data_IF_115513754876
#
_entry.id   IF_115513754876
#
_cell.length_a   1.000
_cell.length_b   1.000
_cell.length_c   1.000
_cell.angle_alpha   90.00
_cell.angle_beta   90.00
_cell.angle_gamma   90.00
#
_symmetry.space_group_name_H-M   'P 1'
#
loop_
_entity.id
_entity.type
_entity.pdbx_description
1 polymer ?
#
# COMPACT_ATOMS: atom_id res chain seq x y z
N UNK A 1 20.60 15.13 -0.25
CA UNK A 1 19.14 15.05 -0.24
C UNK A 1 19.28 13.68 0.62
N UNK A 2 19.33 14.43 2.00
CA UNK A 2 18.83 13.48 3.21
C UNK A 2 18.24 12.49 4.06
N UNK A 3 18.71 11.70 4.51
CA UNK A 3 17.41 10.85 4.61
C UNK A 3 16.65 11.21 5.48
N UNK A 4 16.49 12.15 6.12
CA UNK A 4 15.30 13.20 6.71
C UNK A 4 14.58 13.38 5.75
N UNK A 5 14.18 13.52 4.29
CA UNK A 5 12.80 14.04 3.88
C UNK A 5 11.83 13.61 4.31
N UNK A 6 10.78 14.64 4.36
CA UNK A 6 9.47 14.35 4.54
C UNK A 6 8.39 14.99 3.23
N UNK A 7 7.46 14.07 3.39
CA UNK A 7 6.11 14.48 1.99
C UNK A 7 5.06 15.23 3.27
N UNK A 8 5.11 16.62 2.40
CA UNK A 8 3.77 17.58 3.02
C UNK A 8 2.62 16.97 2.54
N UNK A 9 1.59 16.36 2.53
CA UNK A 9 0.47 16.54 1.41
C UNK A 9 -0.46 17.62 2.16
N UNK A 10 -0.33 18.31 1.32
CA UNK A 10 -1.59 19.46 1.66
C UNK A 10 -2.94 19.13 1.76
N UNK A 11 -3.55 19.47 2.82
CA UNK A 11 -4.90 19.47 2.69
C UNK A 11 -5.89 20.46 3.74
N UNK A 12 -6.94 21.06 3.26
CA UNK A 12 -7.79 21.50 4.57
C UNK A 12 -8.08 20.56 5.39
N UNK A 13 -7.91 21.18 6.70
CA UNK A 13 -7.75 20.67 8.17
C UNK A 13 -9.49 20.32 8.56
N UNK A 14 -10.03 19.37 8.88
CA UNK A 14 -10.89 19.07 9.59
C UNK A 14 -10.77 18.20 10.34
N UNK A 15 -11.19 17.46 12.13
CA UNK A 15 -10.76 16.23 12.52
C UNK A 15 -11.36 14.88 12.26
N UNK A 16 -11.06 13.92 12.73
CA UNK A 16 -11.60 12.94 12.62
C UNK A 16 -12.41 12.58 13.51
N UNK A 17 -13.90 12.36 13.62
CA UNK A 17 -15.10 11.83 14.70
C UNK A 17 -14.27 10.44 14.93
N UNK A 18 -14.20 10.06 16.38
CA UNK A 18 -14.15 8.83 17.42
C UNK A 18 -13.18 7.28 16.90
N UNK A 19 -11.56 8.01 17.21
CA UNK A 19 -10.77 7.04 16.90
C UNK A 19 -10.18 6.21 15.58
N UNK A 20 -10.89 6.68 15.00
CA UNK A 20 -10.80 5.76 13.68
C UNK A 20 -10.35 6.33 12.40
N UNK A 21 -9.43 6.75 11.88
CA UNK A 21 -9.23 7.49 10.31
C UNK A 21 -9.54 6.37 9.21
N UNK A 22 -10.98 7.22 8.54
CA UNK A 22 -10.98 6.63 7.33
C UNK A 22 -10.73 7.39 6.57
N UNK A 23 -9.93 6.71 5.63
CA UNK A 23 -9.79 7.24 3.87
C UNK A 23 -10.86 6.92 2.92
N UNK A 24 -11.98 7.93 2.73
CA UNK A 24 -12.80 7.78 1.09
C UNK A 24 -12.36 7.74 0.06
N UNK A 25 -12.70 6.93 -0.97
CA UNK A 25 -12.04 6.99 -2.32
C UNK A 25 -12.82 5.94 -3.02
N UNK A 26 -13.15 6.58 -4.48
CA UNK A 26 -13.55 5.77 -5.38
C UNK A 26 -12.50 4.72 -5.87
N UNK A 27 -12.52 3.39 -5.20
CA UNK A 27 -11.83 2.47 -5.38
C UNK A 27 -12.18 2.30 -7.09
N UNK A 28 -12.69 2.55 -7.43
CA UNK A 28 -13.27 2.39 -9.38
C UNK A 28 -12.59 3.64 -10.35
N UNK A 29 -12.21 4.78 -9.75
CA UNK A 29 -11.21 5.84 -10.61
C UNK A 29 -9.90 5.08 -10.25
N UNK A 30 -9.19 4.49 -8.55
CA UNK A 30 -8.23 4.27 -8.56
C UNK A 30 -7.74 3.52 -9.26
N UNK A 31 -8.55 2.19 -9.58
CA UNK A 31 -8.30 1.36 -10.50
C UNK A 31 -8.06 1.72 -12.23
N UNK A 32 -8.77 3.24 -12.21
CA UNK A 32 -8.23 3.55 -13.47
C UNK A 32 -7.38 4.41 -13.78
N UNK A 33 -6.98 4.76 -12.79
CA UNK A 33 -5.11 5.61 -12.19
C UNK A 33 -4.27 4.52 -12.32
N UNK A 34 -4.73 3.47 -11.84
CA UNK A 34 -3.66 1.97 -11.64
C UNK A 34 -3.25 1.88 -13.35
N UNK A 35 -4.58 1.53 -13.85
CA UNK A 35 -4.26 1.23 -15.65
C UNK A 35 -3.20 2.51 -16.33
N UNK A 36 -3.33 3.25 -15.60
CA UNK A 36 -3.09 4.70 -16.55
C UNK A 36 -1.39 4.93 -16.07
N UNK A 37 -1.28 5.16 -14.85
CA UNK A 37 -0.24 5.52 -14.65
C UNK A 37 0.68 4.65 -14.01
N UNK A 38 0.45 3.70 -13.61
CA UNK A 38 0.59 2.43 -12.89
C UNK A 38 0.41 2.25 -11.69
N UNK A 39 0.28 0.63 -11.03
CA UNK A 39 -0.01 0.13 -9.94
C UNK A 39 1.22 0.72 -8.50
N UNK A 40 2.58 0.92 -8.93
CA UNK A 40 3.41 1.37 -7.62
C UNK A 40 2.82 2.78 -7.53
N UNK A 41 3.41 3.92 -8.35
CA UNK A 41 2.31 5.21 -8.45
C UNK A 41 1.65 5.00 -7.77
N UNK A 42 0.17 4.70 -8.28
CA UNK A 42 -1.06 4.80 -7.90
C UNK A 42 -1.31 4.60 -6.23
N UNK A 43 -0.76 3.65 -5.77
CA UNK A 43 -0.24 2.83 -4.45
C UNK A 43 0.56 3.98 -3.49
N UNK A 44 1.47 4.55 -4.30
CA UNK A 44 1.74 5.74 -3.31
C UNK A 44 1.10 6.61 -2.96
N UNK A 45 0.19 7.33 -3.85
CA UNK A 45 -0.54 8.70 -3.79
C UNK A 45 -1.76 8.10 -2.36
N UNK A 46 -2.03 7.03 -3.27
CA UNK A 46 -3.03 6.36 -1.88
C UNK A 46 -2.64 6.55 -0.33
N UNK A 47 -1.65 5.69 -0.63
CA UNK A 47 -0.81 5.36 1.21
C UNK A 47 -0.38 6.56 1.41
N UNK A 48 0.23 7.40 0.28
CA UNK A 48 0.65 8.92 1.51
C UNK A 48 -0.52 9.77 1.62
N UNK A 49 -1.43 9.55 1.37
CA UNK A 49 -2.61 10.30 2.21
C UNK A 49 -3.36 9.47 2.75
N UNK A 50 -3.19 8.73 2.93
CA UNK A 50 -3.89 7.55 3.89
C UNK A 50 -2.94 7.78 5.14
N UNK A 51 -1.86 8.12 5.02
CA UNK A 51 -0.67 8.20 6.35
C UNK A 51 -0.87 9.85 6.74
N UNK A 52 -1.27 11.05 5.95
CA UNK A 52 -1.66 12.40 6.22
C UNK A 52 -2.35 12.15 7.12
N UNK A 53 -3.72 11.88 6.40
CA UNK A 53 -5.34 11.61 7.17
C UNK A 53 -4.59 10.93 8.65
N UNK A 54 -3.81 9.83 8.61
CA UNK A 54 -3.72 9.42 10.27
C UNK A 54 -3.41 10.01 10.96
N UNK A 55 -1.33 10.49 10.32
CA UNK A 55 -0.97 11.57 11.21
C UNK A 55 -1.09 12.86 11.67
N UNK A 56 -2.01 13.43 11.13
CA UNK A 56 -2.09 15.22 10.72
C UNK A 56 -0.75 15.66 10.60
N UNK A 57 0.24 15.11 9.51
CA UNK A 57 1.27 15.82 9.72
C UNK A 57 2.31 15.42 8.26
N UNK A 58 3.02 15.81 7.86
CA UNK A 58 4.29 15.57 6.64
C UNK A 58 4.59 13.97 6.90
N UNK A 59 4.63 13.31 6.16
CA UNK A 59 5.29 11.69 6.26
C UNK A 59 6.57 11.39 5.67
N UNK A 60 7.14 10.79 6.70
CA UNK A 60 8.54 10.93 6.08
C UNK A 60 8.86 9.68 4.93
N UNK A 61 9.86 10.15 4.15
CA UNK A 61 10.17 8.91 3.19
C UNK A 61 10.46 7.46 3.87
N UNK A 62 11.41 7.73 4.87
CA UNK A 62 11.08 6.18 5.65
C UNK A 62 9.63 5.64 6.13
N UNK A 63 9.16 6.27 6.61
CA UNK A 63 7.56 6.14 6.77
C UNK A 63 7.11 5.39 5.21
N UNK A 64 6.77 6.24 4.35
CA UNK A 64 6.43 5.66 3.02
C UNK A 64 6.72 4.64 2.09
N UNK A 65 8.41 4.46 2.53
CA UNK A 65 9.17 3.12 1.84
C UNK A 65 8.85 1.94 2.75
N UNK A 66 8.73 1.89 4.28
CA UNK A 66 8.74 0.77 5.39
C UNK A 66 7.17 0.30 4.86
N UNK A 67 6.36 1.12 4.77
CA UNK A 67 4.73 1.10 4.48
C UNK A 67 4.22 -0.17 3.44
N UNK A 68 5.22 0.66 2.24
CA UNK A 68 5.26 0.14 1.01
C UNK A 68 6.02 -0.88 0.42
N UNK A 69 7.26 -0.84 1.25
CA UNK A 69 8.27 -2.02 1.16
C UNK A 69 9.08 -1.64 -0.19
N UNK A 70 9.41 -0.25 -0.15
CA UNK A 70 10.23 0.74 -1.37
C UNK A 70 11.31 1.03 -0.77
N UNK A 71 12.51 0.95 -1.77
CA UNK A 71 13.46 2.05 -1.45
C UNK A 71 13.06 3.48 -1.64
N UNK A 72 13.45 4.32 -1.33
CA UNK A 72 13.53 5.78 -1.34
C UNK A 72 13.40 5.71 -2.63
N UNK A 73 14.29 5.86 -3.74
CA UNK A 73 14.77 5.92 -5.09
C UNK A 73 13.23 5.14 -5.70
N UNK A 74 12.75 4.45 -5.78
CA UNK A 74 11.45 3.57 -6.06
C UNK A 74 10.14 4.70 -5.46
N UNK A 75 10.26 5.37 -4.51
CA UNK A 75 9.21 6.52 -4.08
C UNK A 75 9.54 7.70 -5.06
N UNK A 76 10.85 7.75 -4.98
CA UNK A 76 10.78 8.78 -6.24
C UNK A 76 10.12 9.17 -7.32
N UNK A 77 10.45 7.66 -7.65
CA UNK A 77 10.49 7.50 -9.59
C UNK A 77 8.96 7.54 -9.45
N UNK A 78 7.98 6.74 -8.55
CA UNK A 78 6.77 6.61 -8.82
C UNK A 78 5.80 7.93 -8.23
N UNK A 79 6.26 9.11 -7.46
CA UNK A 79 5.96 10.80 -7.45
C UNK A 79 6.50 11.39 -9.11
N UNK A 80 8.02 11.26 -9.02
CA UNK A 80 7.93 11.88 -10.81
C UNK A 80 6.61 11.17 -11.86
N UNK A 81 6.35 9.75 -11.70
CA UNK A 81 5.64 9.33 -13.04
C UNK A 81 4.36 9.93 -12.46
N UNK A 82 3.33 10.51 -11.33
CA UNK A 82 2.38 11.01 -10.94
C UNK A 82 2.22 12.30 -11.60
N UNK A 83 3.86 12.86 -11.23
CA UNK A 83 3.91 14.51 -11.36
C UNK A 83 3.83 14.39 -13.48
N UNK A 84 4.75 13.90 -13.77
CA UNK A 84 4.40 13.57 -15.52
C UNK A 84 2.84 13.47 -15.75
N UNK A 85 2.65 12.48 -15.09
CA UNK A 85 1.18 12.46 -15.26
C UNK A 85 -0.42 13.18 -15.08
N UNK A 86 0.59 14.44 -14.57
CA UNK A 86 -0.54 15.57 -13.77
C UNK A 86 -1.13 14.82 -12.65
N UNK A 87 -0.98 14.46 -11.95
CA UNK A 87 -1.75 13.87 -10.91
C UNK A 87 -1.72 14.26 -9.42
N UNK A 88 -0.19 15.08 -9.35
CA UNK A 88 0.76 15.80 -8.54
C UNK A 88 1.46 16.82 -8.94
N UNK A 89 1.27 17.75 -8.14
CA UNK A 89 2.26 18.81 -7.95
C UNK A 89 3.25 18.87 -6.77
N UNK A 90 4.80 18.77 -6.89
CA UNK A 90 5.47 18.72 -5.79
C UNK A 90 6.40 19.56 -5.87
N UNK A 91 6.82 20.29 -4.43
CA UNK A 91 7.75 21.27 -4.19
C UNK A 91 9.07 20.81 -3.24
N UNK A 92 9.87 20.99 -3.96
CA UNK A 92 11.13 20.80 -3.29
C UNK A 92 11.57 22.11 -2.04
N UNK A 93 11.08 21.87 -0.81
CA UNK A 93 11.31 23.01 0.04
C UNK A 93 13.03 22.69 0.63
N UNK A 94 13.85 23.18 -0.70
CA UNK A 94 15.16 22.79 0.15
C UNK A 94 15.94 22.86 1.25
N UNK A 95 15.39 24.10 1.81
CA UNK A 95 15.77 24.57 3.12
C UNK A 95 15.57 23.64 4.77
N UNK A 96 14.28 23.02 4.47
CA UNK A 96 13.56 21.95 5.28
C UNK A 96 13.72 20.32 4.68
N UNK A 97 14.15 20.29 4.13
CA UNK A 97 14.25 18.50 3.06
C UNK A 97 12.63 18.15 3.75
N UNK A 98 11.58 19.02 3.01
CA UNK A 98 10.20 18.67 3.14
C UNK A 98 10.10 18.93 1.05
N UNK A 99 9.47 17.28 1.10
CA UNK A 99 8.43 17.72 -0.53
C UNK A 99 6.92 17.58 -0.15
N UNK A 100 6.79 19.06 -0.21
CA UNK A 100 5.11 19.21 -0.23
C UNK A 100 4.65 18.37 -1.74
N UNK A 101 3.45 17.60 -1.40
CA UNK A 101 2.55 16.83 -2.46
C UNK A 101 1.16 17.70 -2.31
N UNK A 102 0.85 18.68 -3.66
CA UNK A 102 -0.49 18.84 -3.65
C UNK A 102 -0.71 17.90 -4.96
N UNK A 103 -2.28 17.53 -4.17
CA UNK A 103 -3.02 16.66 -5.59
C UNK A 103 -4.17 17.27 -6.22
N UNK A 104 -3.53 17.23 -7.51
CA UNK A 104 -4.11 17.98 -8.32
C UNK A 104 -5.72 17.19 -8.67
N UNK A 105 -6.70 17.34 -7.72
CA UNK A 105 -7.89 16.66 -7.68
C UNK A 105 -8.47 15.94 -9.00
N UNK A 106 -8.08 16.46 -10.25
CA UNK A 106 -8.27 16.00 -11.52
C UNK A 106 -7.23 15.41 -12.31
N UNK A 107 -7.60 13.86 -12.22
CA UNK A 107 -7.11 13.03 -13.41
C UNK A 107 -7.24 13.42 -14.79
N UNK A 108 -7.00 13.47 -16.27
CA UNK A 108 -7.34 13.04 -17.41
C UNK A 108 -8.74 12.03 -17.32
N UNK A 109 -10.02 12.66 -17.46
CA UNK A 109 -11.18 11.93 -17.73
C UNK A 109 -12.16 12.00 -16.06
N UNK A 110 -12.03 13.31 -15.61
CA UNK A 110 -13.28 13.62 -14.88
C UNK A 110 -13.86 12.96 -13.71
N UNK A 111 -13.62 12.30 -13.34
CA UNK A 111 -13.25 11.61 -12.09
C UNK A 111 -12.53 11.43 -11.15
N UNK A 112 -12.57 12.55 -9.76
CA UNK A 112 -11.96 12.79 -8.44
C UNK A 112 -11.42 11.32 -8.47
N UNK A 113 -9.92 10.92 -7.85
CA UNK A 113 -9.75 9.78 -7.73
C UNK A 113 -9.99 9.28 -6.34
N UNK A 114 -9.86 10.41 -5.68
CA UNK A 114 -10.46 10.50 -3.85
C UNK A 114 -11.76 11.44 -3.98
N UNK A 115 -12.77 11.04 -3.04
CA UNK A 115 -13.89 12.26 -2.96
C UNK A 115 -13.91 13.18 -2.43
N UNK A 116 -14.29 14.51 -2.80
CA UNK A 116 -14.49 15.65 -2.14
C UNK A 116 -14.45 15.00 -0.47
N UNK A 117 -13.94 15.71 0.49
CA UNK A 117 -13.50 15.68 1.89
C UNK A 117 -14.71 16.10 2.84
N UNK A 118 -15.78 16.97 1.96
CA UNK A 118 -16.74 17.52 2.66
C UNK A 118 -18.43 17.11 2.94
N UNK A 119 -18.45 15.69 1.93
CA UNK A 119 -19.07 15.09 1.82
C UNK A 119 -19.70 13.79 2.06
N UNK A 120 -19.88 13.87 3.53
CA UNK A 120 -20.75 11.82 4.33
C UNK A 120 -21.90 11.69 3.68
N UNK A 121 -21.86 10.24 2.82
CA UNK A 121 -20.27 9.52 3.22
C UNK A 121 -20.49 8.91 1.56
N UNK A 122 -19.99 10.11 0.24
CA UNK A 122 -20.33 9.48 -1.19
C UNK A 122 -18.96 9.43 -1.61
N UNK A 123 -17.99 9.02 -0.84
CA UNK A 123 -16.93 8.09 -1.49
C UNK A 123 -17.49 6.90 -1.43
N UNK A 124 -17.24 6.42 -2.81
CA UNK A 124 -17.91 4.50 -2.91
C UNK A 124 -17.35 3.64 -1.69
N UNK A 125 -16.20 4.13 -1.47
CA UNK A 125 -15.34 2.98 -0.44
C UNK A 125 -14.94 3.70 0.90
N UNK A 126 -15.18 3.24 1.90
CA UNK A 126 -14.34 3.95 3.18
C UNK A 126 -13.28 2.75 3.42
N UNK A 127 -11.78 3.17 3.59
CA UNK A 127 -10.64 2.38 3.95
C UNK A 127 -10.36 3.21 5.22
N UNK A 128 -9.91 2.21 6.25
CA UNK A 128 -9.12 2.51 7.66
C UNK A 128 -7.87 2.42 7.42
N UNK A 129 -7.59 3.46 7.84
CA UNK A 129 -5.70 4.20 7.54
C UNK A 129 -4.93 3.17 7.89
N UNK A 130 -5.25 2.71 9.12
CA UNK A 130 -4.78 1.22 9.91
C UNK A 130 -4.58 0.36 9.32
N UNK A 131 -5.41 0.19 8.39
CA UNK A 131 -4.81 -1.26 7.16
C UNK A 131 -3.88 -0.84 6.54
N UNK A 132 -3.79 -0.09 5.59
CA UNK A 132 -2.21 0.56 5.23
C UNK A 132 -0.94 0.83 6.32
N UNK A 133 -0.91 0.67 7.13
CA UNK A 133 0.25 0.35 8.20
C UNK A 133 0.19 -1.24 8.79
N UNK A 134 -0.71 -1.78 9.20
CA UNK A 134 -0.92 -3.06 9.07
C UNK A 134 -0.89 -4.35 7.55
N UNK A 135 -1.73 -4.23 6.82
CA UNK A 135 -2.04 -5.18 5.88
C UNK A 135 -1.35 -5.03 4.72
N UNK A 136 -0.73 -4.01 3.93
CA UNK A 136 -0.06 -3.42 3.30
C UNK A 136 1.67 -4.03 3.41
N UNK A 137 2.28 -3.78 4.81
CA UNK A 137 3.66 -4.22 4.97
C UNK A 137 3.36 -5.77 5.19
N UNK A 138 2.71 -6.15 5.85
CA UNK A 138 2.47 -7.73 6.16
C UNK A 138 2.56 -8.35 4.17
N UNK A 139 1.77 -7.66 3.37
CA UNK A 139 1.12 -8.23 2.41
C UNK A 139 2.17 -8.40 1.32
N UNK A 140 2.90 -7.33 1.22
CA UNK A 140 3.33 -6.54 -0.04
C UNK A 140 2.67 -5.35 -1.14
N UNK A 141 2.58 -4.83 -1.81
CA UNK A 141 1.85 -3.82 -2.93
C UNK A 141 0.48 -4.86 -3.25
N UNK A 142 1.39 -5.97 -4.21
CA UNK A 142 0.35 -6.70 -5.26
C UNK A 142 -0.66 -7.21 -4.37
N UNK A 143 -0.75 -7.71 -3.28
CA UNK A 143 -1.78 -8.29 -2.44
C UNK A 143 -2.38 -7.74 -1.99
N UNK A 144 -2.14 -6.87 -1.36
CA UNK A 144 -2.85 -4.97 -1.31
C UNK A 144 -3.64 -4.37 -2.24
N UNK A 145 -3.26 -4.93 -3.31
CA UNK A 145 -3.65 -4.03 -4.70
C UNK A 145 -4.94 -5.04 -5.41
N UNK A 146 -4.63 -6.28 -4.86
CA UNK A 146 -5.98 -7.10 -5.25
C UNK A 146 -6.45 -7.40 -4.28
N UNK A 147 -6.26 -6.89 -2.86
CA UNK A 147 -6.95 -6.98 -2.15
C UNK A 147 -8.05 -5.68 -1.95
N UNK A 148 -7.76 -4.38 -2.50
CA UNK A 148 -8.79 -3.34 -2.92
C UNK A 148 -9.28 -3.64 -3.73
N UNK A 149 -8.65 -4.22 -5.54
CA UNK A 149 -9.45 -4.22 -6.58
C UNK A 149 -10.80 -5.58 -5.84
N UNK A 150 -10.64 -6.69 -4.98
CA UNK A 150 -11.66 -7.23 -4.28
C UNK A 150 -12.61 -6.81 -3.50
N UNK A 151 -12.70 -5.90 -2.70
CA UNK A 151 -13.08 -4.80 -2.11
C UNK A 151 -14.04 -3.85 -3.33
N UNK A 152 -13.17 -3.33 -4.03
CA UNK A 152 -14.16 -2.34 -5.48
C UNK A 152 -15.20 -3.25 -6.06
N UNK A 153 -15.07 -4.61 -6.12
CA UNK A 153 -16.06 -5.34 -6.62
C UNK A 153 -17.08 -5.77 -5.49
N UNK A 154 -16.69 -5.22 -4.52
CA UNK A 154 -18.09 -6.26 -3.28
C UNK A 154 -19.25 -5.45 -3.19
N UNK A 155 -20.50 -6.42 -3.14
CA UNK A 155 -21.60 -5.75 -3.82
C UNK A 155 -21.81 -5.55 -2.37
N UNK A 156 -23.28 -4.81 -2.05
CA UNK A 156 -24.03 -4.54 -1.07
C UNK A 156 -24.23 -5.21 -0.02
N UNK A 157 -24.40 -6.78 -0.83
CA UNK A 157 -24.27 -8.15 0.20
C UNK A 157 -23.12 -8.90 1.04
N UNK A 158 -22.19 -7.89 0.73
CA UNK A 158 -20.86 -8.69 1.09
C UNK A 158 -20.10 -9.02 0.09
N UNK A 159 -20.65 -9.48 -1.34
CA UNK A 159 -20.28 -10.79 -1.78
C UNK A 159 -19.60 -10.07 -2.74
N UNK A 160 -18.45 -11.10 -3.64
CA UNK A 160 -17.71 -10.50 -4.65
C UNK A 160 -18.88 -11.60 -6.16
N UNK A 161 -18.72 -10.36 -7.05
CA UNK A 161 -19.46 -11.74 -8.14
C UNK A 161 -18.27 -12.01 -8.40
N UNK A 162 -18.79 -13.04 -9.84
CA UNK A 162 -17.94 -14.80 -10.08
C UNK A 162 -16.59 -13.77 -9.98
N UNK A 163 -15.43 -14.44 -10.01
CA UNK A 163 -14.32 -13.83 -10.35
C UNK A 163 -13.46 -14.03 -11.79
N UNK A 164 -13.24 -13.95 -12.48
CA UNK A 164 -12.09 -14.03 -13.36
C UNK A 164 -10.80 -13.46 -13.03
N UNK A 165 -10.09 -14.31 -12.83
CA UNK A 165 -8.62 -14.28 -12.52
C UNK A 165 -7.90 -13.43 -13.82
N UNK A 166 -8.45 -13.41 -14.66
CA UNK A 166 -8.03 -12.84 -15.85
C UNK A 166 -8.08 -11.00 -15.41
N UNK A 167 -9.97 -10.93 -14.96
CA UNK A 167 -9.94 -9.25 -15.06
C UNK A 167 -9.10 -9.15 -13.49
N UNK A 168 -8.66 -9.94 -12.39
CA UNK A 168 -8.23 -9.64 -11.68
C UNK A 168 -6.49 -9.24 -11.58
N UNK A 169 -6.46 -9.43 -13.05
CA UNK A 169 -4.57 -9.73 -13.28
C UNK A 169 -4.42 -8.86 -14.24
N UNK A 170 -5.60 -7.83 -15.15
CA UNK A 170 -5.31 -6.90 -15.74
C UNK A 170 -5.81 -5.81 -14.95
N UNK A 171 -6.67 -5.37 -14.16
CA UNK A 171 -6.67 -4.92 -13.24
C UNK A 171 -5.61 -4.19 -12.22
N UNK A 172 -5.01 -5.31 -11.65
CA UNK A 172 -3.79 -5.03 -11.00
C UNK A 172 -2.12 -5.13 -11.55
N UNK A 173 -2.57 -4.89 -13.03
CA UNK A 173 -1.51 -5.10 -13.52
C UNK A 173 0.14 -6.21 -13.06
N UNK A 174 -1.09 -7.70 -13.05
CA UNK A 174 -0.05 -8.73 -12.77
C UNK A 174 0.29 -9.16 -14.34
N UNK A 175 1.18 -9.80 -14.13
CA UNK A 175 2.40 -10.13 -15.40
C UNK A 175 1.47 -11.45 -15.77
N UNK A 176 1.03 -12.33 -14.94
CA UNK A 176 0.53 -13.51 -15.11
C UNK A 176 -0.99 -13.92 -14.36
N UNK A 177 -1.49 -15.12 -15.31
CA UNK A 177 -2.52 -15.47 -14.37
C UNK A 177 -2.31 -16.30 -13.25
N UNK A 178 -0.72 -16.83 -13.33
CA UNK A 178 -0.49 -18.19 -11.90
C UNK A 178 0.48 -16.96 -10.89
N UNK A 179 0.29 -15.72 -10.98
CA UNK A 179 0.69 -14.71 -10.08
C UNK A 179 -0.84 -13.90 -9.48
N UNK A 180 -1.49 -14.20 -10.28
CA UNK A 180 -3.42 -13.51 -9.68
C UNK A 180 -3.68 -14.89 -8.63
N UNK A 181 -3.62 -16.02 -9.29
CA UNK A 181 -3.68 -17.57 -8.55
C UNK A 181 -3.31 -17.25 -6.95
N UNK A 182 -1.58 -16.41 -7.10
CA UNK A 182 -0.71 -17.40 -5.82
C UNK A 182 -1.16 -15.61 -5.11
N UNK A 183 -1.56 -14.71 -5.82
CA UNK A 183 -2.16 -13.56 -4.79
C UNK A 183 -3.49 -13.51 -4.13
N UNK A 184 -4.37 -14.01 -4.60
CA UNK A 184 -5.34 -15.05 -4.06
C UNK A 184 -5.42 -16.08 -2.69
N UNK A 185 -3.98 -16.46 -3.36
CA UNK A 185 -4.05 -18.05 -2.07
C UNK A 185 -3.31 -17.09 -1.16
N UNK A 186 -2.65 -16.10 -1.02
CA UNK A 186 -2.17 -15.38 -0.36
C UNK A 186 -3.09 -14.51 0.78
N UNK A 187 -3.53 -13.93 0.14
CA UNK A 187 -5.21 -13.27 0.89
C UNK A 187 -5.82 -14.35 1.64
N UNK A 188 -6.17 -15.36 0.57
CA UNK A 188 -6.92 -16.16 1.61
C UNK A 188 -6.12 -16.98 2.79
N UNK A 189 -4.87 -17.58 2.84
CA UNK A 189 -3.96 -17.80 3.98
C UNK A 189 -4.25 -16.44 4.97
N UNK A 190 -4.19 -15.65 4.71
CA UNK A 190 -4.33 -14.25 5.55
C UNK A 190 -5.61 -14.00 6.21
N UNK A 191 -6.87 -14.96 5.74
CA UNK A 191 -8.30 -14.38 6.09
C UNK A 191 -9.00 -13.16 5.48
N UNK A 192 -8.12 -12.97 4.66
CA UNK A 192 -8.56 -11.20 3.84
C UNK A 192 -9.81 -11.93 3.22
N UNK A 193 -9.60 -13.02 2.51
CA UNK A 193 -11.03 -13.56 1.43
C UNK A 193 -11.24 -14.82 2.21
N UNK A 194 -12.38 -15.32 1.87
CA UNK A 194 -13.33 -16.48 1.97
C UNK A 194 -13.94 -16.98 1.01
N UNK A 195 -13.62 -18.43 0.40
CA UNK A 195 -14.16 -18.72 -0.59
C UNK A 195 -15.47 -19.22 -0.34
N UNK A 196 -16.90 -18.89 -1.01
CA UNK A 196 -18.25 -19.03 -0.67
C UNK A 196 -18.54 -20.18 -1.38
N UNK A 197 -17.67 -20.49 -2.49
CA UNK A 197 -18.19 -21.63 -3.51
C UNK A 197 -18.46 -21.58 -5.24
N UNK A 198 -17.76 -22.39 -5.66
CA UNK A 198 -17.52 -21.79 -7.36
C UNK A 198 -16.70 -20.87 -7.52
N UNK A 199 -16.14 -19.66 -8.18
CA UNK A 199 -15.63 -18.72 -8.34
C UNK A 199 -16.13 -17.48 -7.62
N UNK A 200 -16.62 -17.71 -6.25
CA UNK A 200 -17.23 -16.31 -5.31
C UNK A 200 -16.33 -16.06 -4.47
N UNK A 201 -15.91 -15.42 -4.14
CA UNK A 201 -15.12 -14.92 -2.65
C UNK A 201 -15.81 -13.77 -1.66
N UNK A 202 -15.91 -14.12 -0.52
CA UNK A 202 -16.10 -12.81 0.75
C UNK A 202 -14.81 -12.71 0.82
N UNK A 203 -14.78 -10.90 0.63
CA UNK A 203 -13.82 -10.17 1.13
C UNK A 203 -14.32 -9.76 2.31
N UNK A 204 -13.17 -9.79 3.36
CA UNK A 204 -13.27 -9.74 5.12
C UNK A 204 -12.51 -8.77 5.21
N UNK A 205 -12.46 -7.95 6.28
CA UNK A 205 -11.97 -7.30 6.85
C UNK A 205 -10.13 -7.53 7.58
N UNK A 206 -9.48 -6.97 7.40
CA UNK A 206 -8.47 -7.26 8.04
C UNK A 206 -8.43 -7.58 9.66
N UNK A 207 -8.06 -9.24 10.25
CA UNK A 207 -8.00 -9.36 11.37
C UNK A 207 -6.83 -8.58 12.15
N UNK A 208 -6.85 -7.87 13.15
CA UNK A 208 -5.51 -7.63 14.09
C UNK A 208 -4.50 -8.39 13.76
N UNK A 209 -3.13 -7.70 13.72
CA UNK A 209 -2.12 -8.40 13.72
C UNK A 209 -1.55 -9.14 14.84
N UNK A 210 -1.42 -10.40 14.63
CA UNK A 210 -0.69 -11.68 16.11
C UNK A 210 0.45 -10.80 16.41
N UNK A 211 1.06 -11.12 17.49
CA UNK A 211 2.14 -10.31 17.92
C UNK A 211 3.40 -10.87 17.60
N UNK A 212 3.58 -11.65 16.69
CA UNK A 212 4.74 -11.94 15.62
C UNK A 212 4.90 -10.84 14.98
N UNK A 213 3.81 -10.89 13.86
CA UNK A 213 3.30 -9.29 12.82
C UNK A 213 3.29 -8.11 13.49
N UNK A 214 3.08 -7.98 14.58
CA UNK A 214 3.28 -6.81 15.37
C UNK A 214 4.85 -6.30 15.50
N UNK A 215 5.46 -7.31 15.80
CA UNK A 215 6.80 -7.17 16.30
C UNK A 215 7.70 -7.21 14.71
N UNK A 216 7.33 -7.29 14.25
CA UNK A 216 7.70 -7.37 12.87
C UNK A 216 7.62 -5.86 11.88
N UNK A 217 6.02 -5.75 12.00
CA UNK A 217 5.92 -4.03 11.67
C UNK A 217 6.55 -3.00 12.30
N UNK A 218 6.95 -3.32 13.59
CA UNK A 218 7.61 -2.65 14.75
C UNK A 218 9.27 -2.36 14.21
N UNK A 219 9.63 -3.54 13.65
CA UNK A 219 10.90 -3.52 13.47
C UNK A 219 11.51 -2.48 12.05
N UNK A 220 10.41 -2.80 10.92
CA UNK A 220 10.37 -2.35 9.91
C UNK A 220 10.29 -0.98 10.23
N UNK A 221 9.27 -0.45 11.03
CA UNK A 221 9.04 1.06 11.50
C UNK A 221 10.72 1.80 12.39
N UNK A 222 10.87 0.78 13.51
CA UNK A 222 12.41 1.53 13.58
C UNK A 222 13.52 1.45 12.80
N UNK A 223 13.38 1.36 11.29
CA UNK A 223 14.06 0.72 10.61
C UNK A 223 15.22 -0.18 10.88
N UNK A 224 14.95 -1.52 11.70
CA UNK A 224 15.88 -2.54 11.96
C UNK A 224 15.82 -3.44 11.05
N UNK A 225 14.92 -3.47 10.23
CA UNK A 225 14.65 -4.64 8.97
C UNK A 225 14.46 -3.63 7.67
N UNK A 226 15.06 -4.08 6.77
CA UNK A 226 15.17 -3.49 5.50
C UNK A 226 13.57 -3.29 4.87
N UNK A 227 13.14 -2.35 4.32
CA UNK A 227 11.74 -2.48 3.70
C UNK A 227 11.23 -3.16 2.56
N UNK A 228 12.52 -3.89 1.83
CA UNK A 228 12.15 -4.39 0.56
C UNK A 228 12.35 -6.07 1.24
N UNK A 229 11.76 -6.97 0.55
CA UNK A 229 11.70 -8.55 1.06
C UNK A 229 13.15 -8.77 0.55
N UNK A 230 13.96 -8.27 -0.71
CA UNK A 230 15.21 -8.35 -1.09
C UNK A 230 16.22 -8.17 0.09
N UNK A 231 16.37 -7.27 0.51
CA UNK A 231 16.67 -6.54 1.95
C UNK A 231 16.77 -7.94 2.81
N UNK A 232 15.66 -8.30 3.30
CA UNK A 232 15.53 -8.92 4.38
C UNK A 232 16.06 -10.38 3.96
N UNK A 233 15.66 -10.53 3.09
CA UNK A 233 16.55 -12.03 2.90
C UNK A 233 18.28 -12.12 2.52
N UNK A 234 18.28 -10.56 1.99
CA UNK A 234 19.94 -10.75 1.93
C UNK A 234 20.56 -10.01 3.66
N UNK A 235 19.80 -9.65 4.77
CA UNK A 235 20.00 -9.71 5.77
C UNK A 235 19.83 -11.28 6.36
N UNK A 236 18.53 -12.12 6.56
CA UNK A 236 19.11 -13.07 6.60
C UNK A 236 20.30 -14.07 5.98
N UNK A 237 20.66 -14.18 4.94
CA UNK A 237 21.40 -14.42 4.49
C UNK A 237 22.83 -14.05 5.38
N UNK A 238 23.13 -13.09 5.46
CA UNK A 238 24.27 -12.05 5.95
C UNK A 238 24.69 -12.63 7.35
N UNK A 239 23.31 -13.27 7.86
CA UNK A 239 23.87 -13.50 9.48
C UNK A 239 24.07 -15.16 9.11
N UNK A 240 22.63 -16.36 8.11
CA UNK A 240 23.14 -17.41 8.44
C UNK A 240 24.05 -18.45 7.77
N UNK A 241 24.43 -17.53 7.02
CA UNK A 241 25.51 -18.19 6.05
C UNK A 241 26.40 -17.77 6.58
N UNK A 242 27.41 -16.85 7.39
CA UNK A 242 28.80 -17.46 7.87
C UNK A 242 28.72 -18.38 9.19
N UNK A 243 27.44 -18.04 10.06
CA UNK A 243 26.68 -19.32 11.13
C UNK A 243 27.03 -21.00 10.79
N UNK A 244 26.63 -21.05 9.60
CA UNK A 244 26.65 -22.38 9.03
C UNK A 244 28.24 -22.53 8.58
N UNK A 245 28.82 -21.70 7.90
CA UNK A 245 30.10 -21.89 7.65
C UNK A 245 31.53 -22.07 9.10
N UNK A 246 30.88 -21.61 9.64
CA UNK A 246 31.96 -21.65 11.54
C UNK A 246 31.29 -23.63 11.68
N UNK A 247 29.90 -23.58 11.79
CA UNK A 247 29.35 -24.81 12.92
C UNK A 247 29.94 -26.24 11.63
N UNK A 248 30.09 -25.85 10.19
CA UNK A 248 30.52 -27.03 9.34
C UNK A 248 32.02 -27.03 9.59
N UNK A 249 32.93 -25.91 9.86
CA UNK A 249 34.50 -25.84 9.96
C UNK A 249 34.79 -26.74 11.23
N UNK A 250 33.68 -26.39 12.44
CA UNK A 250 33.91 -27.19 13.69
C UNK A 250 33.79 -28.55 13.77
N UNK A 251 32.75 -28.75 12.78
CA UNK A 251 32.52 -30.40 12.42
C UNK A 251 33.15 -31.12 11.55
N UNK A 252 34.48 -30.23 10.96
CA UNK A 252 35.99 -30.99 10.13
C UNK A 252 36.81 -30.97 11.11
N UNK A 253 36.73 -30.48 12.12
CA UNK A 253 38.29 -30.51 13.27
C UNK A 253 37.88 -31.70 14.56
#
# INVERSE_FOLDING_TARGET
MHSTDRLHVVHPATEPSLGLSLLGIDLGAFFMAVREIGPDPALVLLVARALALRNRSAISFRTLGWVLGMRRAAVLRSLRKLSDAGAIVWHDEADRGVIAVEVIGELPGERPLFGPEDVPPFSTHAIPTHWFVQVLPLGGRRAFLAYLYLRSRERRDGLTPPLLVTALVRACRLRWQWQGRIVLARLRRRGLVSPIGGSRYAVLDPRPPSGRERRFLRLLELGLLPPTATGCFALVAAFVVPLALLASALLLL
#
